data_IF_836700890212
#
_entry.id   IF_836700890212
#
_cell.length_a   1.000
_cell.length_b   1.000
_cell.length_c   1.000
_cell.angle_alpha   90.00
_cell.angle_beta   90.00
_cell.angle_gamma   90.00
#
_symmetry.space_group_name_H-M   'P 1'
#
loop_
_entity.id
_entity.type
_entity.pdbx_description
1 polymer ?
#
# COMPACT_ATOMS: atom_id res chain seq x y z
N UNK A 1 34.62 -14.96 60.37
CA UNK A 1 34.58 -14.10 59.34
C UNK A 1 36.58 -13.98 58.63
N UNK A 2 36.17 -14.94 57.35
CA UNK A 2 37.30 -14.57 56.79
C UNK A 2 37.81 -13.20 56.32
N UNK A 3 39.15 -13.08 56.33
CA UNK A 3 39.62 -11.78 56.08
C UNK A 3 39.63 -11.20 54.25
N UNK A 4 39.63 -9.75 54.23
CA UNK A 4 39.56 -9.20 52.89
C UNK A 4 40.66 -9.40 52.07
N UNK A 5 41.45 -10.24 50.60
CA UNK A 5 42.15 -10.29 50.32
C UNK A 5 42.62 -9.20 49.16
N UNK A 6 43.43 -8.95 49.17
CA UNK A 6 44.02 -7.41 49.01
C UNK A 6 44.56 -8.12 46.99
N UNK A 7 43.76 -7.59 46.34
CA UNK A 7 44.13 -7.50 45.40
C UNK A 7 45.54 -7.15 45.01
N UNK A 8 46.81 -7.70 44.31
CA UNK A 8 48.22 -7.42 44.24
C UNK A 8 48.08 -6.60 42.97
N UNK A 9 48.34 -5.06 43.76
CA UNK A 9 48.36 -4.02 42.65
C UNK A 9 49.42 -4.08 41.44
N UNK A 10 49.02 -3.34 40.47
CA UNK A 10 49.55 -3.56 39.40
C UNK A 10 50.62 -2.97 39.26
N UNK A 11 51.75 -4.36 39.00
CA UNK A 11 53.10 -3.99 38.61
C UNK A 11 53.29 -3.13 37.61
N UNK A 12 53.63 -1.87 37.74
CA UNK A 12 54.10 -0.60 36.92
C UNK A 12 55.49 -1.83 35.61
N UNK A 13 55.21 -1.91 34.37
CA UNK A 13 56.31 -2.14 33.95
C UNK A 13 57.35 -1.20 34.04
N UNK A 14 58.74 -1.95 34.05
CA UNK A 14 60.08 -0.86 34.21
C UNK A 14 60.68 -0.37 32.69
N UNK A 15 59.94 0.59 32.26
CA UNK A 15 60.56 1.11 31.13
C UNK A 15 59.85 2.20 30.62
N UNK A 16 58.69 2.79 31.23
CA UNK A 16 57.63 3.66 31.00
C UNK A 16 58.33 4.71 31.22
N UNK A 17 59.25 5.47 30.43
CA UNK A 17 59.77 6.94 30.27
C UNK A 17 58.75 8.10 30.25
N UNK A 18 57.74 8.68 31.57
CA UNK A 18 56.86 9.86 31.46
C UNK A 18 57.63 10.66 31.54
N UNK A 19 58.10 11.33 30.65
CA UNK A 19 58.94 12.82 30.77
C UNK A 19 58.22 12.94 31.95
N UNK A 20 58.20 14.57 32.30
CA UNK A 20 57.93 15.06 33.36
C UNK A 20 56.66 15.51 32.46
N UNK A 21 55.82 15.77 32.79
CA UNK A 21 54.17 15.86 32.79
C UNK A 21 54.23 17.95 32.46
N UNK A 22 54.68 18.14 31.29
CA UNK A 22 54.83 19.40 31.26
C UNK A 22 53.49 19.83 31.01
N UNK A 23 53.02 20.65 32.00
CA UNK A 23 51.37 21.56 32.17
C UNK A 23 51.39 22.03 30.73
N UNK A 24 50.17 21.86 30.53
CA UNK A 24 49.28 22.28 28.98
C UNK A 24 49.59 23.59 28.76
N UNK A 25 50.16 24.71 29.69
CA UNK A 25 50.98 25.68 29.68
C UNK A 25 52.28 25.91 28.51
N UNK A 26 52.66 24.88 28.59
CA UNK A 26 54.20 25.07 27.19
C UNK A 26 54.29 24.77 26.03
N UNK A 27 52.48 24.29 25.38
CA UNK A 27 53.25 23.83 24.25
C UNK A 27 52.04 24.70 23.32
N UNK A 28 52.83 25.60 22.52
CA UNK A 28 52.75 26.60 20.86
C UNK A 28 51.17 26.87 21.07
N UNK A 29 50.93 28.43 22.08
CA UNK A 29 49.56 29.02 21.41
C UNK A 29 48.92 28.54 20.81
N UNK A 30 49.44 28.37 19.56
CA UNK A 30 49.12 28.02 18.10
C UNK A 30 48.25 26.98 17.74
N UNK A 31 48.77 26.20 18.43
CA UNK A 31 47.50 24.87 18.91
C UNK A 31 46.68 24.56 19.81
N UNK A 32 46.63 25.44 20.74
CA UNK A 32 45.52 25.52 21.50
C UNK A 32 44.39 26.39 20.75
N UNK A 33 44.35 27.35 19.84
CA UNK A 33 43.50 27.84 19.58
C UNK A 33 42.15 27.09 19.12
N UNK A 34 41.38 26.52 19.90
CA UNK A 34 40.21 25.61 19.51
C UNK A 34 40.04 26.45 18.28
N UNK A 35 39.09 25.31 17.65
CA UNK A 35 38.00 25.54 15.76
C UNK A 35 37.02 26.58 16.38
N UNK A 36 36.46 27.18 17.68
CA UNK A 36 35.52 27.54 18.04
C UNK A 36 35.02 26.94 19.00
N UNK A 37 33.78 27.31 19.80
CA UNK A 37 32.92 26.67 20.59
C UNK A 37 32.65 25.54 20.04
N UNK A 38 32.97 24.62 21.08
CA UNK A 38 32.40 22.94 20.88
C UNK A 38 30.96 22.72 20.33
N UNK A 39 30.53 22.05 19.04
CA UNK A 39 29.21 22.14 18.19
C UNK A 39 28.43 21.74 19.30
N UNK A 40 27.24 21.95 19.37
CA UNK A 40 26.28 21.33 20.19
C UNK A 40 26.36 19.60 19.60
N UNK A 41 26.21 18.74 20.55
CA UNK A 41 26.13 17.41 20.29
C UNK A 41 25.26 16.32 19.28
N UNK A 42 24.15 17.16 18.69
CA UNK A 42 23.33 17.26 17.62
C UNK A 42 24.17 17.29 16.47
N UNK A 43 25.36 17.95 16.38
CA UNK A 43 26.52 18.35 15.22
C UNK A 43 27.29 18.24 15.31
N UNK A 44 28.02 17.31 16.26
CA UNK A 44 28.91 16.52 16.23
C UNK A 44 29.21 15.65 15.25
N UNK A 45 30.24 15.09 14.61
CA UNK A 45 30.34 14.12 13.26
C UNK A 45 30.82 12.98 14.68
N UNK A 46 29.83 11.48 14.22
CA UNK A 46 30.08 10.73 14.80
C UNK A 46 29.36 10.41 16.25
N UNK A 47 28.74 11.71 16.55
CA UNK A 47 28.18 11.42 18.46
C UNK A 47 26.91 10.92 18.30
N UNK A 48 26.40 10.04 19.21
CA UNK A 48 25.51 9.18 18.77
C UNK A 48 23.96 9.89 18.71
N UNK A 49 23.79 11.52 19.41
CA UNK A 49 23.04 12.49 19.00
C UNK A 49 23.24 12.97 17.92
N UNK A 50 24.38 12.87 16.76
CA UNK A 50 23.61 13.67 15.94
C UNK A 50 24.19 12.39 14.88
N UNK A 51 24.16 11.33 14.78
CA UNK A 51 23.46 10.04 14.60
C UNK A 51 22.11 9.99 14.48
N UNK A 52 21.54 10.08 15.72
CA UNK A 52 20.48 9.83 16.05
C UNK A 52 19.27 10.64 15.23
N UNK A 53 19.69 12.46 14.95
CA UNK A 53 18.73 13.14 14.73
C UNK A 53 19.33 13.05 13.06
N UNK A 54 20.41 12.76 12.32
CA UNK A 54 20.21 12.31 10.94
C UNK A 54 19.38 11.11 10.46
N UNK A 55 19.09 10.06 11.75
CA UNK A 55 18.14 9.08 11.37
C UNK A 55 16.89 9.34 11.22
N UNK A 56 16.45 10.44 12.32
CA UNK A 56 15.20 11.02 12.78
C UNK A 56 14.85 12.01 11.19
N UNK A 57 15.66 12.59 11.00
CA UNK A 57 15.84 13.33 9.42
C UNK A 57 15.11 12.50 8.47
N UNK A 58 15.85 11.77 8.26
CA UNK A 58 16.16 10.54 6.87
C UNK A 58 14.78 9.59 7.15
N UNK A 59 14.46 9.59 8.32
CA UNK A 59 12.86 8.70 8.56
C UNK A 59 11.65 9.82 7.98
N UNK A 60 11.95 10.82 8.66
CA UNK A 60 11.18 11.94 8.72
C UNK A 60 10.83 12.15 7.59
N UNK A 61 11.91 12.50 6.37
CA UNK A 61 12.32 12.69 4.97
C UNK A 61 11.53 11.54 3.94
N UNK A 62 11.32 10.02 4.37
CA UNK A 62 10.69 9.25 3.45
C UNK A 62 9.48 9.33 3.38
N UNK A 63 9.10 9.62 2.57
CA UNK A 63 7.07 9.95 1.73
C UNK A 63 6.79 9.15 2.85
N UNK A 64 5.27 9.71 3.31
CA UNK A 64 4.59 8.50 3.68
C UNK A 64 4.19 7.90 3.23
N UNK A 65 3.25 6.23 3.43
CA UNK A 65 2.99 5.40 2.69
C UNK A 65 1.56 5.92 1.95
N UNK A 66 0.98 6.93 2.69
CA UNK A 66 -0.13 7.64 1.79
C UNK A 66 0.50 8.07 0.68
N UNK A 67 1.43 8.81 0.74
CA UNK A 67 2.12 9.76 -0.47
C UNK A 67 2.94 8.92 -1.31
N UNK A 68 3.32 7.64 -1.09
CA UNK A 68 3.47 6.80 -1.98
C UNK A 68 3.03 6.28 -2.49
N UNK A 69 1.37 5.92 -2.41
CA UNK A 69 0.61 5.04 -2.60
C UNK A 69 -0.02 6.07 -3.81
N UNK A 70 -0.22 7.00 -3.27
CA UNK A 70 -0.73 8.82 -4.12
C UNK A 70 0.21 8.57 -5.62
N UNK A 71 1.42 8.92 -5.50
CA UNK A 71 1.86 8.43 -6.54
C UNK A 71 2.10 7.62 -7.51
N UNK A 72 1.87 6.27 -6.33
CA UNK A 72 1.43 4.97 -7.75
C UNK A 72 0.16 5.17 -8.06
N UNK A 73 -0.65 5.31 -7.93
CA UNK A 73 -1.86 6.05 -8.25
C UNK A 73 -2.43 6.39 -9.61
N UNK A 74 -1.43 7.39 -9.52
CA UNK A 74 -1.35 8.91 -10.47
C UNK A 74 -0.49 8.39 -11.68
N UNK A 75 0.80 7.12 -11.84
CA UNK A 75 1.30 6.09 -12.85
C UNK A 75 0.15 5.77 -13.50
N UNK A 76 -0.74 5.07 -12.76
CA UNK A 76 -1.62 4.09 -13.63
C UNK A 76 -2.86 5.14 -14.23
N UNK A 77 -2.77 6.24 -14.17
CA UNK A 77 -4.28 7.12 -14.86
C UNK A 77 -5.09 6.27 -15.33
N UNK A 78 -6.31 5.96 -14.05
CA UNK A 78 -7.31 5.81 -14.15
C UNK A 78 -8.30 6.64 -14.54
N UNK A 79 -8.83 6.54 -16.19
CA UNK A 79 -9.74 7.76 -16.76
C UNK A 79 -11.13 7.90 -15.83
N UNK A 80 -11.78 9.24 -16.08
CA UNK A 80 -12.79 9.50 -15.63
C UNK A 80 -13.87 8.68 -16.14
N UNK A 81 -14.86 7.43 -15.33
CA UNK A 81 -15.74 7.21 -16.18
C UNK A 81 -15.20 5.53 -16.02
N UNK A 82 -14.11 5.13 -15.12
CA UNK A 82 -13.81 3.79 -15.11
C UNK A 82 -13.49 3.96 -13.32
N UNK A 83 -13.53 1.88 -13.19
CA UNK A 83 -13.78 2.08 -11.96
C UNK A 83 -12.71 0.99 -11.89
N UNK A 84 -11.83 0.79 -10.60
CA UNK A 84 -11.13 -0.31 -10.46
C UNK A 84 -11.86 -1.58 -9.43
N UNK A 85 -12.09 -3.13 -10.00
CA UNK A 85 -12.49 -4.17 -9.41
C UNK A 85 -11.85 -5.07 -9.03
N UNK A 86 -11.49 -5.80 -8.15
CA UNK A 86 -10.26 -6.89 -7.44
C UNK A 86 -10.97 -7.93 -6.61
N UNK A 87 -9.92 -8.24 -6.36
CA UNK A 87 -10.10 -9.80 -5.78
C UNK A 87 -10.76 -10.53 -6.53
N UNK A 88 -9.69 -11.97 -6.42
CA UNK A 88 -9.92 -13.08 -7.46
C UNK A 88 -11.40 -13.67 -7.71
N UNK A 89 -12.53 -13.47 -6.71
CA UNK A 89 -14.34 -13.94 -6.75
C UNK A 89 -14.27 -12.85 -8.22
N UNK A 90 -14.29 -11.59 -7.56
CA UNK A 90 -15.00 -10.15 -8.29
C UNK A 90 -14.37 -10.60 -9.54
N UNK A 91 -13.56 -10.36 -9.91
CA UNK A 91 -12.68 -10.35 -11.29
C UNK A 91 -13.21 -11.85 -12.06
N UNK A 92 -12.94 -12.75 -11.46
CA UNK A 92 -14.02 -13.80 -12.23
C UNK A 92 -15.37 -14.08 -12.65
N UNK A 93 -15.92 -13.41 -12.01
CA UNK A 93 -17.32 -13.18 -12.07
C UNK A 93 -17.36 -12.09 -13.28
N UNK A 94 -17.36 -10.87 -13.11
CA UNK A 94 -16.73 -10.04 -13.96
C UNK A 94 -16.72 -10.19 -15.56
N UNK A 95 -15.68 -11.10 -15.85
CA UNK A 95 -15.32 -11.64 -16.86
C UNK A 95 -16.13 -13.14 -17.33
N UNK A 96 -17.08 -13.82 -16.15
CA UNK A 96 -17.53 -14.32 -16.93
C UNK A 96 -18.77 -13.70 -17.35
N UNK A 97 -19.32 -13.07 -16.85
CA UNK A 97 -20.39 -11.82 -17.17
C UNK A 97 -20.46 -11.30 -17.54
N UNK A 98 -19.24 -11.33 -18.58
CA UNK A 98 -19.21 -10.17 -20.01
C UNK A 98 -18.98 -8.56 -19.85
N UNK A 99 -18.00 -8.33 -18.52
CA UNK A 99 -17.67 -6.96 -18.06
C UNK A 99 -16.94 -6.56 -19.22
N UNK A 100 -16.52 -5.14 -20.04
CA UNK A 100 -15.75 -5.06 -21.11
C UNK A 100 -14.72 -4.74 -19.65
N UNK A 101 -13.55 -5.29 -20.40
CA UNK A 101 -12.20 -5.26 -19.24
C UNK A 101 -11.09 -4.18 -20.03
N UNK A 102 -10.96 -2.99 -19.19
CA UNK A 102 -10.13 -2.03 -20.51
C UNK A 102 -8.66 -2.57 -19.97
N UNK A 103 -7.87 -2.85 -19.09
CA UNK A 103 -6.65 -3.58 -18.42
C UNK A 103 -7.07 -4.55 -17.13
N UNK A 104 -5.81 -5.23 -17.09
CA UNK A 104 -5.75 -5.99 -15.60
C UNK A 104 -4.56 -5.96 -15.30
N UNK A 105 -4.26 -6.10 -13.93
CA UNK A 105 -2.92 -5.57 -13.38
C UNK A 105 -3.35 -6.80 -12.13
N UNK A 106 -1.81 -7.54 -12.67
CA UNK A 106 -1.71 -9.05 -11.74
C UNK A 106 -0.42 -8.61 -11.06
N UNK A 107 0.06 -9.33 -10.12
CA UNK A 107 0.87 -8.89 -9.06
C UNK A 107 1.73 -10.36 -9.85
N UNK A 108 2.69 -9.70 -9.54
CA UNK A 108 4.06 -10.81 -10.27
C UNK A 108 3.94 -12.36 -9.57
N UNK A 109 3.80 -12.23 -7.98
CA UNK A 109 3.06 -13.19 -6.93
C UNK A 109 2.18 -13.80 -6.70
N UNK A 110 1.36 -13.40 -7.58
CA UNK A 110 0.09 -13.99 -7.52
C UNK A 110 -0.14 -15.63 -8.24
N UNK A 111 -0.61 -16.62 -7.59
CA UNK A 111 -0.70 -17.84 -7.99
C UNK A 111 -1.32 -17.68 -9.13
N UNK A 112 -1.48 -18.66 -10.04
CA UNK A 112 -2.00 -18.80 -11.11
C UNK A 112 -3.60 -20.04 -10.92
N UNK A 113 -4.35 -19.53 -10.51
CA UNK A 113 -5.71 -20.82 -10.63
C UNK A 113 -6.53 -20.17 -11.77
N UNK A 114 -7.70 -21.43 -12.01
CA UNK A 114 -8.74 -21.02 -13.39
C UNK A 114 -9.37 -20.19 -13.26
N UNK A 115 -9.60 -19.09 -12.27
CA UNK A 115 -10.14 -17.97 -12.22
C UNK A 115 -9.48 -16.71 -12.67
N UNK A 116 -8.15 -16.77 -12.63
CA UNK A 116 -7.25 -16.12 -12.95
C UNK A 116 -7.04 -16.26 -14.42
N UNK A 117 -7.08 -17.38 -14.82
CA UNK A 117 -7.01 -17.79 -16.55
C UNK A 117 -8.05 -17.64 -16.96
N UNK A 118 -9.03 -17.75 -16.66
CA UNK A 118 -10.56 -17.08 -17.05
C UNK A 118 -10.25 -15.52 -17.41
N UNK A 119 -10.06 -14.69 -16.26
CA UNK A 119 -9.30 -13.37 -16.84
C UNK A 119 -8.55 -12.77 -17.32
N UNK A 120 -7.78 -13.20 -17.37
CA UNK A 120 -6.58 -13.42 -18.91
C UNK A 120 -7.16 -13.62 -20.83
N UNK A 121 -7.94 -15.20 -20.54
CA UNK A 121 -8.46 -15.76 -21.58
C UNK A 121 -9.70 -14.22 -22.29
N UNK A 122 -10.48 -13.65 -21.17
CA UNK A 122 -11.08 -12.50 -21.26
C UNK A 122 -10.56 -11.49 -21.84
N UNK A 123 -9.58 -10.67 -21.16
CA UNK A 123 -8.67 -9.82 -21.49
C UNK A 123 -8.23 -9.68 -22.95
N UNK A 124 -7.79 -11.40 -23.34
CA UNK A 124 -7.30 -11.54 -24.68
C UNK A 124 -8.22 -11.41 -25.67
N UNK A 125 -9.15 -11.60 -25.17
CA UNK A 125 -10.18 -11.59 -26.19
C UNK A 125 -10.47 -10.01 -26.88
N UNK A 126 -10.64 -9.24 -25.51
CA UNK A 126 -11.06 -7.66 -25.80
C UNK A 126 -10.10 -7.18 -26.08
N UNK A 127 -8.52 -7.44 -26.34
CA UNK A 127 -7.62 -6.72 -26.76
C UNK A 127 -6.94 -6.41 -25.15
N UNK A 128 -7.42 -6.15 -24.09
CA UNK A 128 -7.17 -5.89 -23.02
C UNK A 128 -5.55 -6.23 -22.84
N UNK A 129 -4.59 -5.21 -22.03
CA UNK A 129 -3.09 -5.11 -21.76
C UNK A 129 -3.53 -6.17 -20.34
N UNK A 130 -2.55 -7.23 -20.31
CA UNK A 130 -2.26 -7.52 -18.79
C UNK A 130 -0.95 -7.26 -18.11
N UNK A 131 -0.97 -5.68 -17.15
CA UNK A 131 -0.07 -5.31 -16.78
C UNK A 131 0.80 -6.05 -15.21
N UNK A 132 1.94 -6.21 -15.17
CA UNK A 132 2.65 -7.21 -14.19
C UNK A 132 2.64 -5.76 -13.51
N UNK A 133 2.74 -6.41 -12.09
CA UNK A 133 2.09 -4.97 -10.78
C UNK A 133 2.79 -5.56 -9.68
N UNK A 134 3.12 -4.53 -8.90
CA UNK A 134 3.61 -4.88 -7.19
C UNK A 134 2.54 -4.60 -6.08
N UNK A 135 2.76 -5.51 -5.24
CA UNK A 135 1.62 -5.56 -4.17
C UNK A 135 1.43 -4.28 -3.64
N UNK A 136 2.34 -2.93 -3.66
CA UNK A 136 2.07 -1.65 -3.75
C UNK A 136 1.30 -1.14 -4.22
N UNK A 137 1.44 -1.33 -5.73
CA UNK A 137 0.58 -0.99 -7.01
C UNK A 137 -0.56 -1.25 -6.76
N UNK A 138 -0.85 -2.33 -6.47
CA UNK A 138 -2.27 -2.36 -6.29
C UNK A 138 -3.02 -2.13 -4.95
N UNK A 139 -2.51 -2.49 -3.40
CA UNK A 139 -2.89 -1.54 -2.38
C UNK A 139 -3.23 -0.12 -2.99
N UNK A 140 -2.07 0.70 -4.26
CA UNK A 140 -2.66 2.01 -4.22
C UNK A 140 -3.74 2.12 -5.71
N UNK A 141 -3.79 1.18 -6.19
CA UNK A 141 -5.41 1.44 -7.05
C UNK A 141 -6.30 1.08 -6.32
N UNK A 142 -6.25 0.08 -5.36
CA UNK A 142 -7.67 -0.29 -4.93
C UNK A 142 -7.43 -0.02 -3.73
N UNK A 143 -7.23 1.63 -2.97
CA UNK A 143 -7.47 1.94 -2.06
C UNK A 143 -7.27 1.10 -0.69
N UNK A 144 -6.24 0.06 -1.02
CA UNK A 144 -5.95 -1.11 0.55
C UNK A 144 -6.84 -1.77 0.38
N UNK A 145 -7.63 -1.71 -0.65
CA UNK A 145 -8.65 -3.01 -0.06
C UNK A 145 -8.10 -4.34 -0.27
N UNK A 146 -8.95 -5.79 -0.56
CA UNK A 146 -8.62 -6.62 -0.43
C UNK A 146 -8.53 -7.78 -2.20
N UNK A 147 -7.37 -6.90 -2.84
CA UNK A 147 -6.95 -7.04 -4.26
C UNK A 147 -6.66 -8.76 -4.30
N UNK A 148 -5.63 -9.85 -3.49
CA UNK A 148 -5.62 -10.94 -3.68
C UNK A 148 -4.49 -11.02 -4.67
N UNK A 149 -3.94 -10.32 -5.69
CA UNK A 149 -2.75 -10.17 -6.20
C UNK A 149 -3.33 -9.55 -7.41
N UNK A 150 -4.77 -9.25 -7.66
CA UNK A 150 -5.22 -8.90 -9.13
C UNK A 150 -6.59 -7.76 -9.33
N UNK A 151 -6.44 -7.29 -9.81
CA UNK A 151 -7.27 -6.39 -10.17
C UNK A 151 -7.59 -5.90 -11.72
N UNK A 152 -8.66 -5.28 -12.19
CA UNK A 152 -8.97 -4.99 -13.64
C UNK A 152 -9.86 -3.82 -13.21
N UNK A 153 -9.42 -2.86 -14.89
CA UNK A 153 -10.55 -1.70 -14.69
C UNK A 153 -11.21 -1.99 -15.89
N UNK A 154 -12.30 -1.31 -15.14
CA UNK A 154 -13.80 -1.65 -16.42
C UNK A 154 -13.97 -0.24 -16.09
N UNK A 155 -15.36 -0.06 -17.18
CA UNK A 155 -15.94 1.49 -17.38
C UNK A 155 -17.20 1.34 -16.42
N UNK A 156 -17.10 2.18 -15.62
CA UNK A 156 -18.24 2.58 -14.82
C UNK A 156 -19.67 2.25 -14.79
N UNK A 157 -20.11 1.69 -14.18
CA UNK A 157 -21.84 1.03 -13.96
C UNK A 157 -22.83 2.03 -14.18
N UNK A 158 -23.01 2.25 -15.20
CA UNK A 158 -24.39 3.00 -15.87
C UNK A 158 -25.86 2.73 -15.20
N UNK A 159 -25.95 3.16 -14.08
CA UNK A 159 -27.32 3.09 -13.14
C UNK A 159 -28.65 3.87 -14.29
N UNK A 160 -29.92 3.33 -14.31
CA UNK A 160 -30.90 3.40 -14.94
C UNK A 160 -31.99 4.45 -13.52
N UNK A 161 -33.36 4.87 -14.50
CA UNK A 161 -34.12 4.94 -13.08
C UNK A 161 -34.79 3.76 -12.99
N UNK A 162 -35.50 3.82 -11.94
CA UNK A 162 -36.97 2.55 -12.05
C UNK A 162 -37.64 2.46 -12.97
N UNK A 163 -38.18 3.48 -13.29
CA UNK A 163 -39.21 3.65 -14.89
C UNK A 163 -38.40 3.02 -15.81
N UNK A 164 -37.14 3.37 -16.08
CA UNK A 164 -36.94 2.72 -17.53
C UNK A 164 -36.67 1.52 -17.04
N UNK A 165 -36.11 0.79 -16.49
CA UNK A 165 -36.15 -0.62 -15.87
C UNK A 165 -37.51 -0.98 -16.72
N UNK A 166 -38.80 -0.50 -15.38
CA UNK A 166 -40.10 -0.62 -16.11
C UNK A 166 -40.60 -0.70 -17.71
N UNK A 167 -40.20 0.17 -18.35
CA UNK A 167 -40.68 -0.14 -19.31
C UNK A 167 -39.47 -0.36 -20.54
N UNK A 168 -38.42 -0.89 -19.93
CA UNK A 168 -37.72 -2.17 -20.62
C UNK A 168 -38.36 -3.34 -20.24
N UNK A 169 -38.80 -3.85 -19.27
CA UNK A 169 -39.21 -5.14 -19.03
C UNK A 169 -40.49 -5.05 -19.51
N UNK A 170 -41.22 -4.14 -19.70
CA UNK A 170 -42.34 -4.32 -20.70
C UNK A 170 -42.32 -4.65 -22.34
N UNK A 171 -41.06 -3.84 -22.52
CA UNK A 171 -40.95 -3.96 -23.76
C UNK A 171 -40.63 -5.79 -24.13
N UNK A 172 -39.93 -6.43 -23.28
CA UNK A 172 -39.72 -7.76 -23.24
C UNK A 172 -40.75 -8.54 -23.42
N UNK A 173 -42.26 -7.79 -23.29
CA UNK A 173 -43.38 -8.58 -23.25
C UNK A 173 -43.96 -9.71 -22.38
N UNK A 174 -42.78 -9.60 -21.38
CA UNK A 174 -43.41 -9.89 -19.88
C UNK A 174 -43.71 -9.42 -18.45
N UNK A 175 -44.46 -10.24 -17.62
CA UNK A 175 -44.84 -8.99 -16.22
C UNK A 175 -43.70 -8.51 -15.50
N UNK A 176 -43.10 -7.58 -15.56
CA UNK A 176 -42.13 -6.82 -14.99
C UNK A 176 -41.84 -7.63 -13.24
N UNK A 177 -40.54 -8.03 -13.27
CA UNK A 177 -40.08 -8.49 -11.47
C UNK A 177 -39.22 -7.21 -11.00
N UNK A 178 -38.84 -6.03 -10.11
CA UNK A 178 -38.49 -5.73 -9.67
C UNK A 178 -38.19 -5.71 -8.25
N UNK A 179 -37.46 -5.92 -7.86
CA UNK A 179 -36.54 -5.82 -6.57
C UNK A 179 -36.22 -4.45 -5.71
N UNK A 180 -37.02 -3.83 -4.78
CA UNK A 180 -36.33 -2.34 -4.20
C UNK A 180 -36.04 -3.05 -2.45
N UNK A 181 -34.84 -2.33 -2.66
CA UNK A 181 -33.87 -2.39 -1.31
C UNK A 181 -34.33 -1.31 -0.74
N UNK A 182 -34.65 -1.46 0.85
CA UNK A 182 -34.78 -0.27 1.90
C UNK A 182 -33.55 -0.81 2.96
N UNK A 183 -33.14 0.29 3.42
CA UNK A 183 -31.70 0.41 4.25
C UNK A 183 -31.17 -0.76 4.73
N UNK A 184 -30.95 -1.97 3.54
CA UNK A 184 -29.69 -2.45 2.84
C UNK A 184 -27.69 -1.67 3.13
N UNK A 185 -27.21 -1.93 4.25
CA UNK A 185 -26.10 -1.02 4.27
C UNK A 185 -25.26 -2.00 4.41
N UNK A 186 -25.06 -3.44 4.37
CA UNK A 186 -24.29 -4.32 4.34
C UNK A 186 -23.41 -4.76 2.75
N UNK A 187 -22.94 -4.44 2.33
CA UNK A 187 -22.26 -4.90 1.24
C UNK A 187 -22.53 -6.39 0.42
N UNK A 188 -21.75 -7.37 1.69
CA UNK A 188 -22.34 -8.57 1.42
C UNK A 188 -23.58 -9.04 1.75
N UNK A 189 -24.83 -8.67 2.18
CA UNK A 189 -26.26 -8.84 1.94
C UNK A 189 -26.72 -8.53 0.96
N UNK A 190 -26.40 -7.04 0.05
CA UNK A 190 -26.60 -6.30 -0.76
C UNK A 190 -26.34 -7.90 -2.12
N UNK A 191 -24.85 -7.85 -2.42
CA UNK A 191 -24.35 -8.84 -2.94
C UNK A 191 -25.07 -10.42 -3.22
N UNK A 192 -25.69 -10.58 -1.62
CA UNK A 192 -26.50 -11.72 -1.78
C UNK A 192 -27.63 -11.53 -2.60
N UNK A 193 -28.56 -10.48 -2.20
CA UNK A 193 -29.37 -10.07 -2.99
C UNK A 193 -29.75 -10.16 -4.44
N UNK A 194 -28.68 -9.20 -4.85
CA UNK A 194 -28.28 -9.00 -6.64
C UNK A 194 -28.73 -10.30 -7.06
N UNK A 195 -27.76 -11.47 -6.03
CA UNK A 195 -27.33 -12.64 -6.54
C UNK A 195 -28.85 -13.46 -7.35
N UNK A 196 -29.62 -13.15 -5.85
CA UNK A 196 -31.11 -14.23 -5.54
C UNK A 196 -32.09 -13.37 -6.73
N UNK A 197 -32.03 -12.12 -6.81
CA UNK A 197 -32.76 -11.79 -7.85
C UNK A 197 -32.50 -11.78 -9.48
N UNK A 198 -31.10 -12.03 -9.47
CA UNK A 198 -30.80 -12.36 -11.15
C UNK A 198 -30.55 -13.78 -11.26
N UNK A 199 -31.03 -14.88 -9.96
CA UNK A 199 -31.46 -16.07 -10.51
C UNK A 199 -33.09 -16.21 -10.51
N UNK A 200 -33.82 -15.22 -9.91
CA UNK A 200 -35.00 -15.53 -9.70
C UNK A 200 -35.52 -14.86 -11.50
N UNK A 201 -34.86 -14.28 -12.23
CA UNK A 201 -34.90 -13.75 -13.30
C UNK A 201 -35.78 -12.19 -13.20
N UNK A 202 -35.27 -11.13 -12.28
CA UNK A 202 -35.52 -9.82 -11.55
C UNK A 202 -35.07 -9.00 -12.52
N UNK A 203 -35.87 -8.09 -13.21
CA UNK A 203 -35.59 -7.31 -14.55
C UNK A 203 -34.63 -5.97 -14.00
N UNK A 204 -34.62 -6.11 -12.40
CA UNK A 204 -33.35 -4.86 -11.93
C UNK A 204 -34.48 -5.29 -10.65
N UNK A 205 -32.86 -4.10 -10.01
CA UNK A 205 -32.80 -4.24 -8.66
C UNK A 205 -33.00 -2.57 -8.34
N UNK A 206 -33.59 -1.87 -7.37
CA UNK A 206 -33.82 -0.82 -6.82
C UNK A 206 -33.02 -0.12 -5.73
N UNK A 207 -32.03 0.36 -5.69
CA UNK A 207 -30.92 1.13 -4.79
C UNK A 207 -31.20 2.19 -4.47
N UNK A 208 -31.28 2.89 -3.00
CA UNK A 208 -32.14 3.92 -2.67
C UNK A 208 -30.53 4.70 -2.38
#
# INVERSE_FOLDING_TARGET
MPGNEQYPGAKRRPGSKKGPTKGSGGQRRKGLEGKGPTPRAENRVGHPKARAKARAESRAAQPTRAKQLEKIKRRFDVPEGHEILCGRNAVAEAAYASVPITRVFMAVSAQSDDRLGAVVRRAALLGAPVLETTKLDLDALTDSATHQGVAIEVPAYEYTTARDLLERARALGHTPLLVALDQVTDPHNLGAVLRSAGAFGADGVIIP
#
